data_IF_665510745274
#
_entry.id   IF_665510745274
#
_cell.length_a   1.000
_cell.length_b   1.000
_cell.length_c   1.000
_cell.angle_alpha   90.00
_cell.angle_beta   90.00
_cell.angle_gamma   90.00
#
_symmetry.space_group_name_H-M   'P 1'
#
loop_
_entity.id
_entity.type
_entity.pdbx_description
1 polymer ?
#
# COMPACT_ATOMS: atom_id res chain seq x y z
N UNK A 1 17.55 26.00 -38.11
CA UNK A 1 17.58 26.41 -37.15
C UNK A 1 16.29 26.16 -36.36
N UNK A 2 15.86 24.93 -35.49
CA UNK A 2 15.24 25.07 -34.19
C UNK A 2 13.83 26.12 -34.00
N UNK A 3 12.42 25.68 -34.03
CA UNK A 3 11.67 25.36 -33.12
C UNK A 3 10.56 24.59 -33.42
N UNK A 4 10.19 23.40 -33.26
CA UNK A 4 9.05 22.41 -32.88
C UNK A 4 8.99 22.36 -31.29
N UNK A 5 8.80 23.49 -30.42
CA UNK A 5 8.29 23.11 -29.36
C UNK A 5 7.18 22.51 -29.17
N UNK A 6 6.91 21.26 -29.30
CA UNK A 6 5.87 20.18 -28.57
C UNK A 6 5.77 20.60 -27.28
N UNK A 7 4.48 20.99 -26.95
CA UNK A 7 4.51 21.26 -25.47
C UNK A 7 3.48 19.79 -25.59
N UNK A 8 4.47 19.54 -24.45
CA UNK A 8 3.90 17.70 -23.99
C UNK A 8 2.93 18.46 -22.83
N UNK A 9 2.05 18.57 -22.39
CA UNK A 9 1.00 18.42 -21.15
C UNK A 9 1.79 17.69 -19.90
N UNK A 10 2.01 18.64 -19.19
CA UNK A 10 2.33 17.77 -18.01
C UNK A 10 1.31 16.76 -16.75
N UNK A 11 0.39 16.63 -17.59
CA UNK A 11 -0.81 16.01 -16.63
C UNK A 11 -0.42 14.68 -16.73
N UNK A 12 0.70 13.88 -17.35
CA UNK A 12 0.95 12.43 -16.78
C UNK A 12 1.73 12.29 -15.21
N UNK A 13 1.69 13.27 -14.98
CA UNK A 13 2.71 13.06 -13.76
C UNK A 13 1.78 13.25 -12.08
N UNK A 14 0.62 13.11 -12.18
CA UNK A 14 -0.21 13.45 -11.22
C UNK A 14 -1.71 12.32 -11.17
N UNK A 15 -1.86 11.46 -12.18
CA UNK A 15 -2.65 10.35 -11.81
C UNK A 15 -2.78 9.19 -10.29
N UNK A 16 -1.05 8.81 -10.50
CA UNK A 16 -0.81 8.10 -9.51
C UNK A 16 -1.05 8.49 -7.92
N UNK A 17 -0.72 9.83 -8.05
CA UNK A 17 -0.50 10.69 -6.86
C UNK A 17 -2.13 11.39 -6.50
N UNK A 18 -3.15 11.43 -7.24
CA UNK A 18 -4.40 11.59 -7.28
C UNK A 18 -5.07 10.84 -7.10
N UNK A 19 -4.94 9.02 -7.17
CA UNK A 19 -5.68 7.81 -6.93
C UNK A 19 -5.10 7.54 -5.31
N UNK A 20 -4.08 8.13 -5.16
CA UNK A 20 -3.48 7.90 -3.19
C UNK A 20 -4.54 8.84 -2.62
N UNK A 21 -5.19 10.00 -2.81
CA UNK A 21 -5.18 10.53 -2.09
C UNK A 21 -7.05 10.87 -2.19
N UNK A 22 -7.18 9.63 -3.18
CA UNK A 22 -9.02 9.39 -2.80
C UNK A 22 -9.42 7.97 -2.40
N UNK A 23 -8.19 7.35 -1.43
CA UNK A 23 -8.47 5.94 -1.05
C UNK A 23 -9.00 6.11 0.48
N UNK A 24 -9.88 5.58 0.38
CA UNK A 24 -10.69 5.28 1.47
C UNK A 24 -9.68 4.60 2.47
N UNK A 25 -9.62 5.43 3.76
CA UNK A 25 -8.54 5.21 4.70
C UNK A 25 -8.12 3.50 5.22
N UNK A 26 -9.42 2.88 5.59
CA UNK A 26 -9.72 1.69 5.31
C UNK A 26 -9.12 0.61 4.31
N UNK A 27 -9.71 1.08 3.23
CA UNK A 27 -8.74 0.18 2.43
C UNK A 27 -7.17 -0.07 2.10
N UNK A 28 -6.94 1.44 2.72
CA UNK A 28 -5.48 1.40 3.08
C UNK A 28 -4.72 0.55 3.51
N UNK A 29 -5.30 0.39 4.49
CA UNK A 29 -5.06 -0.36 5.99
C UNK A 29 -5.45 -2.13 5.33
N UNK A 30 -6.43 -2.39 4.80
CA UNK A 30 -6.32 -3.60 3.86
C UNK A 30 -5.44 -3.98 3.51
N UNK A 31 -4.99 -3.14 2.24
CA UNK A 31 -3.35 -3.32 1.41
C UNK A 31 -2.80 -3.55 1.86
N UNK A 32 -2.03 -2.59 3.42
CA UNK A 32 -1.33 -2.79 4.14
C UNK A 32 -0.68 -4.26 4.72
N UNK A 33 -2.07 -4.78 5.60
CA UNK A 33 -2.26 -5.93 6.26
C UNK A 33 -1.88 -6.83 4.55
N UNK A 34 -2.79 -7.24 3.84
CA UNK A 34 -1.92 -8.49 3.28
C UNK A 34 -0.50 -7.77 2.53
N UNK A 35 0.15 -7.10 1.97
CA UNK A 35 0.90 -7.04 2.00
C UNK A 35 2.33 -7.88 3.19
N UNK A 36 1.73 -7.18 4.23
CA UNK A 36 2.41 -7.79 5.73
C UNK A 36 2.29 -9.40 5.79
N UNK A 37 1.14 -10.07 5.61
CA UNK A 37 1.17 -11.42 5.57
C UNK A 37 1.54 -12.12 4.24
N UNK A 38 2.18 -11.06 3.04
CA UNK A 38 2.85 -11.98 2.05
C UNK A 38 4.40 -11.66 2.69
N UNK A 39 4.86 -10.55 3.50
CA UNK A 39 6.25 -10.31 3.84
C UNK A 39 6.27 -12.08 5.16
N UNK A 40 5.30 -12.28 5.70
CA UNK A 40 5.63 -13.20 6.83
C UNK A 40 5.72 -14.96 5.99
N UNK A 41 4.73 -15.03 5.47
CA UNK A 41 5.12 -16.06 4.42
C UNK A 41 6.56 -16.15 3.56
N UNK A 42 7.02 -15.01 3.18
CA UNK A 42 8.00 -14.86 2.46
C UNK A 42 9.15 -15.38 3.76
N UNK A 43 9.09 -14.68 5.19
CA UNK A 43 9.79 -14.86 5.96
C UNK A 43 10.33 -16.45 6.63
N UNK A 44 9.28 -17.06 7.06
CA UNK A 44 8.76 -18.60 7.15
C UNK A 44 9.35 -19.24 6.21
N UNK A 45 9.27 -19.50 4.66
CA UNK A 45 10.30 -19.60 3.46
C UNK A 45 11.78 -19.71 4.39
N UNK A 46 12.21 -18.10 4.41
CA UNK A 46 13.49 -18.12 4.93
C UNK A 46 13.81 -18.37 6.08
N UNK A 47 13.18 -19.19 6.78
CA UNK A 47 13.44 -19.76 8.11
C UNK A 47 13.05 -18.82 9.30
N UNK A 48 12.65 -17.89 9.47
CA UNK A 48 12.84 -16.19 10.17
C UNK A 48 11.24 -16.17 10.74
N UNK A 49 11.10 -17.38 11.88
CA UNK A 49 9.64 -17.61 12.25
C UNK A 49 9.44 -15.96 13.32
N UNK A 50 10.51 -15.82 14.18
CA UNK A 50 9.87 -14.54 14.68
C UNK A 50 10.06 -13.09 13.63
N UNK A 51 10.40 -13.01 12.57
CA UNK A 51 10.10 -11.86 11.75
C UNK A 51 8.51 -12.48 11.37
N UNK A 52 8.50 -14.00 10.89
CA UNK A 52 7.23 -14.01 10.35
C UNK A 52 6.04 -13.37 11.34
N UNK A 53 6.06 -14.26 12.49
CA UNK A 53 5.01 -13.42 13.76
C UNK A 53 4.96 -11.90 13.93
N UNK A 54 6.25 -11.44 13.79
CA UNK A 54 6.00 -9.72 13.94
C UNK A 54 5.31 -9.30 12.61
N UNK A 55 5.46 -9.60 11.51
CA UNK A 55 4.71 -9.29 10.04
C UNK A 55 3.40 -9.35 10.48
N UNK A 56 2.31 -10.52 10.71
CA UNK A 56 1.48 -11.28 11.10
C UNK A 56 0.64 -10.33 12.32
N UNK A 57 1.59 -9.96 13.48
CA UNK A 57 1.03 -8.79 14.31
C UNK A 57 0.77 -8.12 14.01
N UNK A 58 1.40 -7.27 13.12
CA UNK A 58 1.54 -5.98 12.44
C UNK A 58 -0.11 -6.06 11.12
N UNK A 59 0.09 -7.17 10.40
CA UNK A 59 -0.62 -7.12 9.82
C UNK A 59 -2.18 -7.15 10.59
N UNK A 60 -2.24 -8.19 11.26
CA UNK A 60 -3.39 -8.13 12.14
C UNK A 60 -4.33 -7.11 13.30
N UNK A 61 -3.24 -6.01 13.70
CA UNK A 61 -3.36 -4.83 13.60
C UNK A 61 -4.11 -3.99 13.01
N UNK A 62 -3.84 -3.85 11.89
CA UNK A 62 -3.76 -3.08 10.54
C UNK A 62 -5.18 -3.21 9.92
N UNK A 63 -5.51 -4.67 9.92
CA UNK A 63 -7.02 -4.93 9.95
C UNK A 63 -8.12 -4.69 11.19
N UNK A 64 -7.73 -4.90 12.23
CA UNK A 64 -8.71 -4.35 12.93
C UNK A 64 -8.63 -2.67 13.17
N UNK A 65 -7.91 -1.40 12.63
CA UNK A 65 -7.78 -0.15 12.60
C UNK A 65 -8.57 -0.45 11.01
N UNK A 66 -8.12 -0.96 10.03
CA UNK A 66 -9.17 -0.79 9.02
C UNK A 66 -10.76 -1.43 9.47
N UNK A 67 -11.07 -2.23 10.10
CA UNK A 67 -12.28 -2.30 10.11
C UNK A 67 -12.89 -1.31 11.22
N UNK A 68 -12.43 -0.67 12.42
CA UNK A 68 -13.18 0.56 13.21
C UNK A 68 -13.12 1.81 11.99
N UNK A 69 -12.17 1.79 10.77
CA UNK A 69 -13.18 2.88 10.41
C UNK A 69 -14.18 2.89 8.96
N UNK A 70 -14.41 1.24 8.88
CA UNK A 70 -14.99 0.84 7.77
C UNK A 70 -16.27 0.42 8.50
N UNK A 71 -16.84 1.00 9.65
CA UNK A 71 -17.76 0.32 10.52
C UNK A 71 -18.33 1.98 10.42
N UNK A 72 -17.39 3.43 10.38
CA UNK A 72 -18.12 4.45 10.95
C UNK A 72 -18.42 5.44 9.69
#
# INVERSE_FOLDING_TARGET
MTHWRRAYPAAAVSVSAVQMSDRDPGQVLQLAAERLDALADVAELMGDGAGADRFRADANRRRLEAMELLDD
#
